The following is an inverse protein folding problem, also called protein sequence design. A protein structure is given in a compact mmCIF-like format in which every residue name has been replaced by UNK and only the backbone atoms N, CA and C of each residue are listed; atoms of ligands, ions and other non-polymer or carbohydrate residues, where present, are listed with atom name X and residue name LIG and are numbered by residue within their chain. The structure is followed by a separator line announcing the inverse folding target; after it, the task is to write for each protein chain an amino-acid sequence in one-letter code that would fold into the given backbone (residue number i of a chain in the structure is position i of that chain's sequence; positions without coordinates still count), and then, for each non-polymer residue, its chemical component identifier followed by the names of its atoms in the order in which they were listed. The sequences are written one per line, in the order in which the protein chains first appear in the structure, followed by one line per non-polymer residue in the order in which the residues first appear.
data_IF_900054349263
#
_entry.id   IF_900054349263
#
_cell.length_a   1.000
_cell.length_b   1.000
_cell.length_c   1.000
_cell.angle_alpha   90.00
_cell.angle_beta   90.00
_cell.angle_gamma   90.00
#
_symmetry.space_group_name_H-M   'P 1'
#
loop_
_entity.id
_entity.type
_entity.pdbx_description
1 polymer ?
#
# COMPACT_ATOMS: atom_id res chain seq x y z
N UNK A 1 3.25 -6.55 0.46
CA UNK A 1 3.58 -7.95 0.75
C UNK A 1 4.93 -8.70 0.35
N UNK A 2 6.18 -7.95 -0.19
CA UNK A 2 7.26 -8.63 -0.74
C UNK A 2 7.62 -9.31 -1.98
N UNK A 3 6.74 -9.11 -3.02
CA UNK A 3 6.37 -10.24 -3.88
C UNK A 3 7.64 -9.41 -5.08
N UNK A 4 7.20 -8.54 -5.55
CA UNK A 4 8.14 -7.24 -6.42
C UNK A 4 9.23 -7.14 -6.12
N UNK A 5 9.91 -7.34 -7.00
CA UNK A 5 11.22 -6.16 -6.69
C UNK A 5 11.22 -4.92 -6.57
N UNK A 6 12.09 -4.08 -5.65
CA UNK A 6 12.09 -3.03 -5.00
C UNK A 6 11.84 -2.29 -6.53
N UNK A 7 10.96 -1.03 -6.20
CA UNK A 7 11.08 -0.07 -7.34
C UNK A 7 10.08 -0.73 -8.46
N UNK A 8 10.01 -1.65 -8.81
CA UNK A 8 9.12 -2.11 -9.99
C UNK A 8 7.50 -1.60 -10.23
N UNK A 9 7.10 -1.60 -8.79
CA UNK A 9 5.61 -1.49 -8.81
C UNK A 9 4.99 -0.21 -9.38
N UNK A 10 5.89 0.98 -9.08
CA UNK A 10 5.92 2.24 -9.27
C UNK A 10 6.22 2.91 -10.59
N UNK A 11 6.83 1.80 -11.20
CA UNK A 11 7.39 2.22 -12.81
C UNK A 11 6.43 2.04 -13.73
N UNK A 12 6.50 3.35 -14.25
CA UNK A 12 5.55 3.64 -15.31
C UNK A 12 5.54 2.54 -16.86
N UNK A 13 4.33 2.03 -17.14
CA UNK A 13 3.86 1.13 -18.23
C UNK A 13 5.27 1.54 -19.68
N UNK A 14 4.96 2.72 -19.62
CA UNK A 14 5.98 3.45 -20.76
C UNK A 14 7.04 3.48 -20.52
N UNK A 15 7.80 3.67 -19.36
CA UNK A 15 9.30 3.64 -19.07
C UNK A 15 9.82 2.87 -19.75
N UNK A 16 11.17 2.65 -20.16
CA UNK A 16 12.26 1.47 -20.36
C UNK A 16 12.18 0.85 -19.56
N UNK A 17 12.45 1.46 -18.00
CA UNK A 17 13.07 0.88 -17.41
C UNK A 17 12.00 -0.25 -16.80
N UNK A 18 10.28 -0.14 -17.08
CA UNK A 18 9.68 -1.18 -17.27
C UNK A 18 9.85 -2.43 -17.52
N UNK A 19 10.47 -2.46 -18.97
CA UNK A 19 11.15 -3.61 -19.65
C UNK A 19 12.20 -4.31 -18.93
N UNK A 20 12.81 -3.80 -18.73
CA UNK A 20 14.58 -3.68 -17.80
C UNK A 20 13.75 -4.34 -16.19
N UNK A 21 13.22 -4.14 -15.74
CA UNK A 21 12.73 -4.63 -14.15
C UNK A 21 11.79 -5.87 -14.58
N UNK A 22 11.28 -6.18 -15.26
CA UNK A 22 10.11 -7.66 -15.84
C UNK A 22 11.78 -8.52 -16.33
N UNK A 23 12.32 -8.05 -17.19
CA UNK A 23 13.93 -9.04 -17.43
C UNK A 23 13.81 -9.57 -16.26
N UNK A 24 14.75 -8.23 -15.16
CA UNK A 24 14.95 -8.62 -13.51
C UNK A 24 14.37 -9.98 -12.76
N UNK A 25 13.24 -9.64 -13.14
CA UNK A 25 11.52 -10.22 -12.69
C UNK A 25 11.92 -11.62 -13.06
N UNK A 26 12.08 -11.66 -14.79
CA UNK A 26 12.25 -13.44 -14.56
C UNK A 26 13.48 -14.23 -14.28
N UNK A 27 14.84 -13.33 -14.64
CA UNK A 27 16.10 -13.71 -13.98
C UNK A 27 15.83 -14.03 -12.51
N UNK A 28 15.40 -13.22 -11.75
CA UNK A 28 15.10 -13.75 -10.33
C UNK A 28 14.27 -14.60 -9.75
N UNK A 29 13.37 -14.61 -10.73
CA UNK A 29 12.23 -16.19 -10.17
C UNK A 29 13.35 -17.09 -10.77
N UNK A 30 13.85 -17.61 -11.38
CA UNK A 30 14.98 -18.67 -11.56
C UNK A 30 16.23 -19.19 -10.47
N UNK A 31 16.56 -18.18 -9.70
CA UNK A 31 17.27 -17.45 -8.61
C UNK A 31 16.30 -18.15 -7.44
N UNK A 32 15.24 -17.92 -7.15
CA UNK A 32 14.21 -18.11 -6.53
C UNK A 32 14.00 -19.66 -6.16
N UNK A 33 13.71 -20.20 -7.30
CA UNK A 33 13.94 -21.70 -7.64
C UNK A 33 15.22 -22.51 -6.89
N UNK A 34 16.16 -21.94 -7.03
CA UNK A 34 17.66 -22.76 -6.77
C UNK A 34 17.58 -22.69 -4.95
N UNK A 35 16.96 -21.34 -4.70
CA UNK A 35 17.16 -20.75 -3.11
C UNK A 35 16.17 -21.77 -2.79
N UNK A 36 15.20 -22.49 -3.11
CA UNK A 36 13.82 -23.18 -2.59
C UNK A 36 13.29 -21.42 -2.06
N UNK A 37 13.59 -20.41 -2.45
CA UNK A 37 12.39 -19.22 -2.05
C UNK A 37 11.26 -19.44 -2.30
N UNK A 38 9.98 -19.21 -1.40
CA UNK A 38 8.61 -20.23 -1.81
C UNK A 38 8.19 -18.59 -1.26
N UNK A 39 6.87 -18.10 -2.12
CA UNK A 39 6.00 -16.99 -1.46
C UNK A 39 5.51 -17.78 -0.24
N UNK A 40 5.22 -18.72 0.25
CA UNK A 40 5.18 -19.19 1.83
C UNK A 40 5.57 -18.38 2.50
N UNK A 41 7.43 -18.31 2.07
CA UNK A 41 8.73 -17.56 3.20
C UNK A 41 8.45 -16.17 3.20
N UNK A 42 7.44 -15.51 2.67
CA UNK A 42 7.37 -14.00 2.20
C UNK A 42 6.04 -13.74 2.92
N UNK A 43 4.86 -14.34 2.86
CA UNK A 43 4.04 -14.16 3.71
C UNK A 43 3.48 -14.55 5.22
N UNK A 44 3.28 -13.48 5.89
CA UNK A 44 3.29 -13.61 7.72
C UNK A 44 2.32 -12.63 7.43
N UNK A 45 1.17 -12.57 8.93
CA UNK A 45 0.77 -11.63 9.13
C UNK A 45 1.00 -10.22 9.15
N UNK A 46 2.35 -9.88 9.77
CA UNK A 46 2.93 -8.76 9.49
C UNK A 46 3.26 -8.12 8.00
N UNK A 47 3.79 -9.07 7.43
CA UNK A 47 3.52 -8.67 5.89
C UNK A 47 2.26 -8.11 5.19
N UNK A 48 1.30 -9.12 5.70
CA UNK A 48 0.01 -8.24 5.24
C UNK A 48 -0.80 -6.80 6.35
N UNK A 49 0.17 -6.87 7.22
CA UNK A 49 -0.11 -5.42 8.04
C UNK A 49 0.40 -4.33 7.22
N UNK A 50 1.85 -4.81 6.87
CA UNK A 50 2.89 -3.65 5.58
C UNK A 50 1.95 -3.33 4.66
N UNK A 51 0.99 -4.58 3.88
CA UNK A 51 0.62 -4.54 2.69
C UNK A 51 -0.84 -3.68 2.46
N UNK A 52 -1.27 -3.84 3.84
CA UNK A 52 -2.87 -3.04 4.26
C UNK A 52 -2.34 -1.34 5.14
N UNK A 53 -0.94 -1.19 5.79
CA UNK A 53 -0.55 0.08 5.88
C UNK A 53 -0.34 1.03 4.38
N UNK A 54 0.48 0.22 3.82
CA UNK A 54 0.74 0.80 2.25
C UNK A 54 -0.14 1.11 1.85
N UNK A 55 -1.17 0.17 1.55
CA UNK A 55 -2.03 0.67 0.44
C UNK A 55 -3.24 2.00 1.08
N UNK A 56 -3.29 2.43 2.39
CA UNK A 56 -3.76 2.65 3.19
C UNK A 56 -2.83 4.41 3.12
N UNK A 57 -1.87 4.49 3.55
CA UNK A 57 -0.92 5.60 2.84
C UNK A 57 -0.66 5.89 1.68
N UNK A 58 -1.23 5.21 0.38
CA UNK A 58 -1.06 5.86 -0.95
C UNK A 58 -2.76 6.19 -1.37
N UNK A 59 -3.70 5.89 0.02
CA UNK A 59 -5.36 6.19 -0.54
C UNK A 59 -5.71 5.07 -1.78
N UNK A 60 -5.08 4.26 -1.27
CA UNK A 60 -5.06 3.14 -2.93
C UNK A 60 -6.60 2.65 -3.11
N UNK A 61 -6.78 1.84 -4.44
CA UNK A 61 -7.76 1.11 -4.46
C UNK A 61 -8.56 0.18 -3.08
N UNK A 62 -9.90 0.81 -2.96
CA UNK A 62 -11.00 -0.30 -2.36
C UNK A 62 -10.83 -1.72 -3.13
N UNK A 63 -10.31 -2.05 -3.94
CA UNK A 63 -10.02 -3.54 -4.89
C UNK A 63 -8.51 -4.31 -4.43
N UNK A 64 -8.18 -3.19 -3.89
CA UNK A 64 -7.01 -3.48 -2.88
C UNK A 64 -7.27 -4.73 -1.13
N UNK A 65 -8.49 -3.99 -0.97
CA UNK A 65 -8.88 -4.72 0.01
C UNK A 65 -9.48 -6.11 -0.19
N UNK A 66 -10.27 -6.16 -1.02
CA UNK A 66 -11.00 -7.66 -1.32
C UNK A 66 -9.68 -8.50 -2.19
N UNK A 67 -8.79 -8.26 -2.40
CA UNK A 67 -7.62 -8.88 -3.20
C UNK A 67 -6.63 -8.93 -1.99
N UNK A 68 -6.55 -8.67 -0.91
CA UNK A 68 -5.78 -8.81 0.72
C UNK A 68 -6.45 -9.72 0.97
N UNK A 69 -7.53 -9.49 1.32
CA UNK A 69 -8.18 -10.73 2.11
C UNK A 69 -8.48 -12.13 1.19
N UNK A 70 -8.70 -11.86 0.33
CA UNK A 70 -9.06 -13.32 -0.57
C UNK A 70 -7.15 -14.04 -0.60
N UNK A 71 -5.76 -13.37 -0.76
CA UNK A 71 -4.86 -13.51 -0.73
C UNK A 71 -4.38 -14.51 0.39
N UNK A 72 -4.59 -13.05 1.99
CA UNK A 72 -4.62 -14.01 3.32
C UNK A 72 -5.14 -15.05 3.48
N UNK A 73 -6.10 -15.35 3.35
CA UNK A 73 -7.00 -16.84 3.23
C UNK A 73 -6.51 -17.49 2.24
N UNK A 74 -6.39 -17.67 1.48
CA UNK A 74 -5.77 -18.44 0.37
C UNK A 74 -4.42 -19.07 1.14
N UNK A 75 -3.72 -18.25 1.52
CA UNK A 75 -2.26 -18.26 2.42
C UNK A 75 -2.57 -19.00 3.73
N UNK A 76 -3.72 -18.98 4.20
CA UNK A 76 -4.09 -19.62 5.48
C UNK A 76 -3.78 -18.51 6.68
N UNK A 77 -3.56 -17.25 6.28
CA UNK A 77 -3.91 -15.94 7.67
C UNK A 77 -5.50 -15.36 7.62
N UNK A 78 -5.81 -15.12 8.42
CA UNK A 78 -6.83 -13.98 9.29
C UNK A 78 -6.65 -12.62 8.69
N UNK A 79 -7.46 -11.77 7.82
CA UNK A 79 -7.69 -10.36 7.45
C UNK A 79 -8.64 -10.33 7.16
N UNK A 80 -9.60 -9.37 8.04
CA UNK A 80 -10.62 -9.15 7.66
C UNK A 80 -10.72 -7.70 7.73
N UNK A 81 -12.09 -7.27 7.75
CA UNK A 81 -12.51 -5.51 7.80
C UNK A 81 -12.13 -4.90 8.93
N UNK A 82 -11.80 -5.69 10.07
CA UNK A 82 -11.49 -5.30 11.25
C UNK A 82 -10.68 -4.95 11.71
N UNK A 83 -9.80 -5.77 10.89
CA UNK A 83 -8.03 -4.97 10.50
C UNK A 83 -7.88 -4.28 10.04
N UNK A 84 -8.42 -4.20 8.79
CA UNK A 84 -8.29 -2.54 8.47
C UNK A 84 -8.34 -1.77 8.73
N UNK A 85 -9.79 -1.59 9.72
CA UNK A 85 -10.36 -0.25 10.35
C UNK A 85 -9.29 -0.04 11.45
N UNK A 86 -8.89 -1.48 12.21
CA UNK A 86 -7.61 -0.67 13.84
C UNK A 86 -6.50 -0.05 12.57
N UNK A 87 -6.19 -0.53 11.69
CA UNK A 87 -4.74 0.13 10.56
C UNK A 87 -5.17 1.35 10.30
N UNK A 88 -5.99 1.70 9.86
CA UNK A 88 -7.06 2.52 8.86
C UNK A 88 -6.51 4.13 9.90
N UNK A 89 -6.97 3.70 10.98
CA UNK A 89 -7.40 4.45 12.37
C UNK A 89 -5.93 5.57 12.57
N UNK A 90 -4.45 5.30 12.19
CA UNK A 90 -3.95 5.28 13.09
C UNK A 90 -2.26 5.71 11.29
N UNK A 91 -2.92 5.52 10.27
CA UNK A 91 -1.95 5.49 8.82
C UNK A 91 -2.72 6.56 8.54
N UNK A 92 -1.75 7.64 8.23
CA UNK A 92 -1.90 9.21 7.13
C UNK A 92 -1.97 8.81 5.75
N UNK A 93 -2.52 9.63 5.30
CA UNK A 93 -2.50 9.26 3.33
C UNK A 93 -1.26 10.51 3.07
N UNK A 94 -0.23 9.93 2.81
CA UNK A 94 0.85 10.65 2.05
C UNK A 94 1.01 10.36 0.84
N UNK A 95 0.63 9.84 0.01
CA UNK A 95 0.64 9.94 -1.42
C UNK A 95 -0.87 11.00 -2.00
N UNK A 96 -0.39 12.15 -2.76
CA UNK A 96 -1.37 13.11 -3.36
C UNK A 96 -1.64 12.95 -4.71
N UNK A 97 -1.98 11.45 -4.55
CA UNK A 97 -2.19 11.05 -6.11
C UNK A 97 -3.44 11.06 -6.20
N UNK A 98 -4.17 11.24 -7.77
CA UNK A 98 -5.26 11.17 -8.46
C UNK A 98 -5.86 9.53 -7.91
N UNK A 99 -7.24 9.28 -7.64
CA UNK A 99 -8.09 10.00 -7.49
C UNK A 99 -8.20 10.83 -5.97
N UNK A 100 -7.74 10.55 -5.55
CA UNK A 100 -7.59 11.11 -3.88
C UNK A 100 -7.19 12.21 -3.73
N UNK A 101 -5.92 12.54 -4.85
CA UNK A 101 -5.13 13.65 -4.78
C UNK A 101 -4.77 14.09 -6.09
N UNK A 102 -3.67 14.94 -6.39
CA UNK A 102 -3.28 15.82 -7.40
C UNK A 102 -2.94 15.75 -8.55
N UNK A 103 -1.95 14.44 -8.28
CA UNK A 103 -0.79 14.11 -9.28
C UNK A 103 -1.14 12.93 -9.82
N UNK A 104 -0.30 12.75 -10.98
CA UNK A 104 -0.45 10.86 -11.37
C UNK A 104 0.50 10.01 -10.54
N UNK A 105 0.54 9.05 -11.51
CA UNK A 105 1.06 8.11 -10.68
C UNK A 105 2.80 8.01 -11.27
N UNK A 106 2.72 8.78 -12.49
CA UNK A 106 4.01 8.47 -13.18
C UNK A 106 5.15 10.24 -12.08
N UNK A 107 4.50 11.06 -11.42
CA UNK A 107 5.12 11.63 -10.80
C UNK A 107 5.24 11.48 -9.20
N UNK A 108 4.19 10.25 -8.73
CA UNK A 108 4.49 9.44 -7.87
C UNK A 108 5.96 8.66 -7.75
N UNK A 109 6.29 7.91 -9.01
CA UNK A 109 7.16 7.31 -9.08
C UNK A 109 8.58 8.34 -9.38
N UNK A 110 8.55 9.76 -9.68
CA UNK A 110 9.73 10.07 -9.75
C UNK A 110 9.57 11.03 -8.88
N UNK A 111 8.64 11.40 -7.87
CA UNK A 111 8.91 11.55 -6.03
C UNK A 111 9.92 10.48 -5.40
N UNK A 112 10.20 9.35 -6.12
CA UNK A 112 10.69 8.72 -4.95
C UNK A 112 9.93 6.91 -5.17
N UNK A 113 8.95 7.07 -5.21
CA UNK A 113 7.83 6.03 -5.69
C UNK A 113 8.04 5.20 -4.40
N UNK A 114 7.54 4.14 -3.93
CA UNK A 114 6.59 2.92 -2.93
C UNK A 114 8.28 3.28 -2.11
N UNK A 115 9.20 3.22 -2.12
CA UNK A 115 9.90 2.94 -1.30
C UNK A 115 10.39 4.38 -0.26
N UNK A 116 10.35 5.33 -0.99
CA UNK A 116 10.43 6.65 -0.55
C UNK A 116 8.99 7.04 0.20
N UNK A 117 7.62 6.48 0.17
CA UNK A 117 6.68 6.44 0.87
C UNK A 117 6.99 5.25 1.84
N UNK A 118 6.91 4.11 1.96
CA UNK A 118 7.83 3.72 2.70
C UNK A 118 8.53 4.22 3.94
N UNK A 119 9.85 4.17 3.56
CA UNK A 119 10.38 5.11 4.36
C UNK A 119 10.29 6.20 4.98
N UNK A 120 9.04 6.87 4.82
CA UNK A 120 8.07 8.19 5.39
C UNK A 120 7.12 7.53 6.08
N UNK A 121 6.42 6.05 5.96
CA UNK A 121 6.22 5.34 6.89
C UNK A 121 6.50 5.39 8.52
N UNK A 122 7.61 5.00 8.40
CA UNK A 122 8.98 4.75 9.65
C UNK A 122 8.39 3.45 10.50
N UNK A 123 7.75 3.86 11.70
CA UNK A 123 7.45 2.91 12.64
C UNK A 123 6.36 2.05 12.43
N UNK A 124 5.69 2.79 11.59
CA UNK A 124 4.01 2.30 11.32
C UNK A 124 4.66 0.64 10.00
N UNK A 125 5.61 0.50 9.65
CA UNK A 125 5.93 -0.68 8.90
C UNK A 125 7.16 -1.18 9.52
N UNK A 126 6.80 -2.60 9.86
CA UNK A 126 8.02 -3.76 10.09
C UNK A 126 8.76 -3.81 8.90
N UNK A 127 10.40 -3.49 9.25
CA UNK A 127 11.04 -3.81 8.06
C UNK A 127 11.63 -4.78 8.77
N UNK A 128 11.35 -5.68 8.80
CA UNK A 128 12.19 -6.88 9.40
C UNK A 128 11.42 -8.30 7.91
N UNK A 129 10.50 -8.21 7.53
CA UNK A 129 9.97 -8.78 6.57
C UNK A 129 10.46 -9.06 5.18
N UNK A 130 10.94 -10.21 4.74
CA UNK A 130 11.24 -10.72 3.35
C UNK A 130 10.75 -10.11 2.82
N UNK A 131 11.60 -9.47 1.67
CA UNK A 131 10.87 -9.60 -0.04
C UNK A 131 11.76 -10.99 -0.78
N UNK A 132 11.24 -10.75 -2.45
CA UNK A 132 11.66 -11.58 -2.83
C UNK A 132 12.75 -11.95 -3.28
N UNK A 133 13.43 -10.23 -3.35
CA UNK A 133 14.84 -10.64 -3.88
C UNK A 133 15.82 -11.16 -2.62
N UNK A 134 15.38 -11.71 -1.48
CA UNK A 134 16.24 -11.84 -0.57
C UNK A 134 16.48 -11.19 0.82
N UNK A 135 16.44 -9.69 0.27
CA UNK A 135 16.33 -8.73 1.15
C UNK A 135 15.24 -8.46 2.18
N UNK A 136 15.33 -7.95 3.46
CA UNK A 136 14.81 -7.15 4.06
C UNK A 136 13.50 -6.07 3.61
N UNK A 137 12.48 -5.92 4.34
CA UNK A 137 12.19 -4.34 3.39
C UNK A 137 12.81 -3.63 4.23
N UNK A 138 13.38 -3.19 5.60
CA UNK A 138 14.24 -2.54 5.71
C UNK A 138 15.47 -2.43 4.73
N UNK A 139 16.08 -3.25 4.52
CA UNK A 139 17.55 -2.86 3.61
C UNK A 139 16.59 -2.56 2.12
N UNK A 140 15.55 -2.74 1.53
CA UNK A 140 15.51 -2.39 0.31
C UNK A 140 14.64 -0.73 0.36
N UNK A 141 14.48 -0.36 1.13
CA UNK A 141 13.95 1.33 1.56
C UNK A 141 15.06 1.79 1.73
N UNK A 142 16.24 1.44 2.68
CA UNK A 142 17.43 2.31 2.99
C UNK A 142 17.53 3.78 1.90
N UNK A 143 18.23 4.47 2.41
CA UNK A 143 18.29 5.68 1.49
C UNK A 143 17.45 5.91 0.94
N UNK A 144 16.30 5.57 0.91
CA UNK A 144 15.16 6.28 -0.51
C UNK A 144 15.26 7.30 0.30
N UNK A 145 14.88 8.23 -1.19
CA UNK A 145 14.67 9.74 -1.09
C UNK A 145 13.47 9.85 -0.87
N UNK A 146 12.38 11.19 -0.53
CA UNK A 146 11.65 11.62 -1.69
C UNK A 146 12.05 12.91 -2.25
N UNK A 147 12.11 13.00 -3.37
CA UNK A 147 11.87 14.05 -4.32
C UNK A 147 11.43 15.07 -4.74
N UNK A 148 9.93 14.80 -4.31
CA UNK A 148 9.37 15.96 -4.13
C UNK A 148 7.84 15.94 -2.72
N UNK A 149 8.01 16.85 -2.00
CA UNK A 149 7.06 16.60 -1.14
C UNK A 149 6.14 16.78 -0.88
N UNK A 150 5.68 17.84 -2.35
CA UNK A 150 4.38 17.86 -2.52
C UNK A 150 3.52 16.57 -3.24
N UNK A 151 4.04 15.85 -3.59
CA UNK A 151 3.38 14.09 -4.26
C UNK A 151 3.88 13.43 -3.25
N UNK A 152 4.74 13.11 -2.10
CA UNK A 152 4.93 12.21 -1.32
C UNK A 152 4.84 13.23 0.22
N UNK A 153 3.77 13.27 0.66
CA UNK A 153 3.66 14.40 2.16
C UNK A 153 4.71 13.23 2.88
N UNK A 154 5.33 14.27 3.60
CA UNK A 154 5.86 14.23 5.06
C UNK A 154 5.11 13.35 5.80
N UNK A 155 5.46 12.78 6.78
CA UNK A 155 4.99 12.02 8.10
C UNK A 155 4.43 13.32 8.60
N UNK A 156 4.82 13.86 9.08
CA UNK A 156 4.51 15.33 10.18
C UNK A 156 3.74 16.52 9.28
N UNK A 157 3.45 16.06 8.38
CA UNK A 157 2.41 16.91 7.09
C UNK A 157 1.44 16.14 6.26
N UNK A 158 1.09 15.25 6.80
CA UNK A 158 0.29 14.57 5.69
C UNK A 158 -0.84 15.15 5.02
N UNK A 159 -1.12 14.39 3.99
CA UNK A 159 -2.63 15.25 3.61
C UNK A 159 -3.76 14.58 4.12
N UNK A 160 -3.80 13.57 4.73
CA UNK A 160 -4.89 13.35 5.74
C UNK A 160 -4.21 12.65 6.89
N UNK A 161 -4.83 12.89 8.13
CA UNK A 161 -4.13 12.34 9.13
C UNK A 161 -4.91 11.08 9.32
N UNK A 162 -5.47 10.25 8.71
CA UNK A 162 -6.06 8.82 8.90
C UNK A 162 -7.51 8.74 7.94
N UNK A 163 -7.28 7.79 8.22
CA UNK A 163 -8.74 6.74 7.31
C UNK A 163 -9.01 7.38 5.91
N UNK A 164 -8.01 6.86 5.07
CA UNK A 164 -7.50 6.74 3.24
C UNK A 164 -8.63 5.95 3.05
N UNK A 165 -8.91 4.71 3.53
CA UNK A 165 -10.05 4.14 3.23
C UNK A 165 -10.72 4.15 4.61
N UNK A 166 -12.27 3.70 4.78
CA UNK A 166 -12.91 3.25 6.10
C UNK A 166 -13.58 2.06 5.79
N UNK A 167 -14.37 1.80 7.03
CA UNK A 167 -15.23 0.57 7.21
C UNK A 167 -16.53 0.88 7.86
N UNK A 168 -17.39 1.16 7.20
CA UNK A 168 -18.99 1.26 7.18
C UNK A 168 -19.30 -0.37 7.65
N UNK A 169 -20.11 -0.26 8.99
CA UNK A 169 -21.10 -1.18 9.50
C UNK A 169 -22.15 -0.76 10.22
N UNK A 170 -23.20 -1.23 9.82
CA UNK A 170 -24.12 -1.07 10.05
C UNK A 170 -25.60 -2.42 9.57
N UNK A 171 -26.69 -1.95 9.45
CA UNK A 171 -28.46 -2.93 9.45
C UNK A 171 -27.73 -2.84 7.54
N UNK A 172 -27.68 -1.89 6.54
CA UNK A 172 -27.49 -2.32 4.99
C UNK A 172 -25.94 -2.99 4.94
N UNK A 173 -25.37 -2.99 5.85
CA UNK A 173 -24.14 -3.16 5.68
C UNK A 173 -23.36 -4.17 6.97
N UNK A 174 -24.05 -5.37 7.28
CA UNK A 174 -24.26 -5.73 8.58
C UNK A 174 -22.16 -6.51 8.61
N UNK A 175 -21.90 -6.88 7.29
CA UNK A 175 -20.71 -7.72 7.03
C UNK A 175 -19.93 -6.20 6.85
N UNK A 176 -20.02 -5.27 6.76
CA UNK A 176 -18.77 -4.07 6.22
C UNK A 176 -19.09 -3.71 4.99
N UNK A 177 -18.76 -2.50 4.63
CA UNK A 177 -18.36 -2.00 3.33
C UNK A 177 -17.43 -0.89 3.54
N UNK A 178 -16.92 -0.64 2.37
CA UNK A 178 -15.15 0.41 2.25
C UNK A 178 -15.81 1.14 1.48
N UNK A 179 -15.21 2.83 1.73
CA UNK A 179 -15.52 3.43 1.68
C UNK A 179 -14.41 4.64 1.42
N UNK A 180 -13.82 5.42 0.60
CA UNK A 180 -12.87 6.15 0.04
C UNK A 180 -13.08 7.13 0.31
N UNK A 181 -13.01 7.90 1.75
CA UNK A 181 -13.25 9.59 1.57
C UNK A 181 -12.72 10.62 0.66
N UNK A 182 -11.22 10.21 0.71
CA UNK A 182 -10.33 11.47 -0.31
C UNK A 182 -10.68 11.55 -1.58
N UNK A 183 -11.37 10.48 -1.78
CA UNK A 183 -11.63 10.42 -3.14
C UNK A 183 -13.23 10.41 -3.65
N UNK A 184 -14.38 10.95 -2.41
CA UNK A 184 -15.89 11.42 -2.44
C UNK A 184 -16.15 12.87 -2.71
N UNK A 185 -17.21 13.12 -3.55
CA UNK A 185 -17.73 14.24 -3.93
C UNK A 185 -17.89 15.17 -2.87
N UNK A 186 -17.16 16.21 -2.70
CA UNK A 186 -17.59 16.93 -1.36
C UNK A 186 -18.99 17.47 -1.86
N UNK A 187 -19.37 17.90 -3.04
CA UNK A 187 -20.72 17.96 -3.01
C UNK A 187 -22.04 17.49 -2.81
N UNK A 188 -21.57 16.12 -2.29
CA UNK A 188 -22.34 15.05 -1.78
C UNK A 188 -22.09 14.22 -0.85
N UNK A 189 -21.74 15.14 0.57
CA UNK A 189 -21.49 14.94 1.96
C UNK A 189 -22.50 14.76 2.43
N UNK A 190 -23.71 15.64 1.80
CA UNK A 190 -25.64 15.31 2.31
C UNK A 190 -26.01 13.64 2.43
N UNK A 191 -24.98 12.56 1.61
CA UNK A 191 -24.82 11.32 1.24
C UNK A 191 -24.37 10.92 2.06
N UNK A 192 -22.91 11.33 3.03
CA UNK A 192 -22.41 10.50 4.11
C UNK A 192 -22.49 10.94 5.28
N UNK A 193 -23.69 11.70 5.09
CA UNK A 193 -23.72 12.13 6.82
C UNK A 193 -24.22 10.93 7.54
N UNK A 194 -23.80 9.92 7.63
CA UNK A 194 -23.72 8.94 8.90
C UNK A 194 -23.63 9.86 10.50
N UNK A 195 -24.64 10.25 10.79
CA UNK A 195 -24.05 10.57 12.45
C UNK A 195 -23.32 9.27 12.98
N UNK A 196 -22.34 9.52 13.40
CA UNK A 196 -21.35 9.28 14.25
C UNK A 196 -22.21 9.84 15.68
N UNK A 197 -23.28 8.86 16.63
CA UNK A 197 -23.86 9.39 17.86
C UNK A 197 -22.85 8.08 18.44
#
# INVERSE_FOLDING_TARGET
LGFILPGFSSTPAADSRHAQMATLSGRRIVDMVWEDLKPSDLLSDVSFDNAVTTVLALSGSSNSVVHLIAMARRAGFTLDLARFDAIARRVPVLANVRPAGKYLMEDFFYAGGLRALVSELGDLIDGSTRNANGKTLAENVGGAKVYNADVIRPRGAPLVESDGLVVLTGNLAPRGAVMKPPAADPTREWLFRVRWE
#
